data_IF_716392399905
#
_entry.id   IF_716392399905
#
_cell.length_a   1.000
_cell.length_b   1.000
_cell.length_c   1.000
_cell.angle_alpha   90.00
_cell.angle_beta   90.00
_cell.angle_gamma   90.00
#
_symmetry.space_group_name_H-M   'P 1'
#
loop_
_entity.id
_entity.type
_entity.pdbx_description
1 polymer ?
#
# COMPACT_ATOMS: atom_id res chain seq x y z
N UNK A 1 -45.27 -3.04 29.42
CA UNK A 1 -44.36 -3.89 28.70
C UNK A 1 -44.90 -4.33 27.16
N UNK A 2 -46.39 -3.86 26.77
CA UNK A 2 -46.52 -4.07 25.15
C UNK A 2 -45.88 -3.24 24.44
N UNK A 3 -45.67 -1.75 25.01
CA UNK A 3 -45.26 -0.59 24.05
C UNK A 3 -43.80 -0.51 23.63
N UNK A 4 -42.77 -1.77 24.94
CA UNK A 4 -41.40 -1.88 24.60
C UNK A 4 -41.34 -2.55 24.00
N UNK A 5 -42.30 -3.26 23.19
CA UNK A 5 -41.80 -4.71 22.08
C UNK A 5 -42.37 -4.22 20.67
N UNK A 6 -42.83 -2.93 20.38
CA UNK A 6 -43.62 -2.54 19.50
C UNK A 6 -42.52 -1.58 19.15
N UNK A 7 -41.21 -0.86 19.89
CA UNK A 7 -40.40 -0.20 19.60
C UNK A 7 -39.23 -0.96 19.16
N UNK A 8 -39.10 -1.69 19.44
CA UNK A 8 -38.25 -2.76 19.20
C UNK A 8 -38.35 -3.27 17.81
N UNK A 9 -39.52 -3.92 17.32
CA UNK A 9 -40.11 -4.28 16.25
C UNK A 9 -39.82 -3.16 15.15
N UNK A 10 -40.08 -2.17 15.47
CA UNK A 10 -39.67 -0.38 14.70
C UNK A 10 -37.88 -0.17 13.92
N UNK A 11 -37.42 -0.73 14.86
CA UNK A 11 -35.40 -1.09 14.97
C UNK A 11 -35.65 -1.69 14.24
N UNK A 12 -35.75 -3.18 14.18
CA UNK A 12 -35.35 -4.08 12.69
C UNK A 12 -36.17 -4.48 11.77
N UNK A 13 -36.24 -2.89 11.22
CA UNK A 13 -36.99 -2.70 9.41
C UNK A 13 -35.91 -1.35 8.93
N UNK A 14 -34.82 -0.94 9.37
CA UNK A 14 -33.44 0.07 8.69
C UNK A 14 -33.04 -0.41 8.79
N UNK A 15 -32.34 -1.59 8.71
CA UNK A 15 -31.05 -2.44 8.29
C UNK A 15 -31.10 -3.32 6.68
N UNK A 16 -31.73 -2.37 5.32
CA UNK A 16 -31.57 -2.71 4.20
C UNK A 16 -30.22 -1.55 3.94
N UNK A 17 -29.61 -2.99 4.49
CA UNK A 17 -27.92 -2.67 3.64
C UNK A 17 -27.77 -1.74 2.91
N UNK A 18 -27.11 -0.39 2.95
CA UNK A 18 -26.87 0.43 1.68
C UNK A 18 -25.56 -0.64 0.77
N UNK A 19 -26.23 -1.48 0.09
CA UNK A 19 -25.31 -1.92 -0.71
C UNK A 19 -25.49 -0.90 -1.82
N UNK A 20 -24.60 0.24 -1.50
CA UNK A 20 -24.11 1.20 -2.36
C UNK A 20 -23.59 0.31 -3.58
N UNK A 21 -24.24 0.29 -4.80
CA UNK A 21 -23.50 -0.50 -5.64
C UNK A 21 -22.93 1.13 -6.25
N UNK A 22 -21.80 1.28 -5.43
CA UNK A 22 -20.34 1.86 -5.99
C UNK A 22 -19.84 1.28 -6.96
N UNK A 23 -19.92 2.22 -8.00
CA UNK A 23 -19.15 1.67 -9.18
C UNK A 23 -17.72 1.56 -8.63
N UNK A 24 -17.14 -0.54 -8.93
CA UNK A 24 -16.17 -1.13 -8.00
C UNK A 24 -15.03 -0.55 -9.27
N UNK A 25 -15.12 0.47 -9.88
CA UNK A 25 -14.06 0.57 -10.88
C UNK A 25 -13.74 2.39 -10.45
N UNK A 26 -12.70 2.45 -10.03
CA UNK A 26 -12.28 3.91 -10.30
C UNK A 26 -10.64 4.14 -10.93
N UNK A 27 -10.44 5.55 -11.13
CA UNK A 27 -9.53 5.59 -11.68
C UNK A 27 -7.77 5.11 -10.72
N UNK A 28 -6.84 4.83 -11.56
CA UNK A 28 -5.77 4.80 -10.86
C UNK A 28 -5.33 5.85 -10.39
N UNK A 29 -5.10 5.75 -9.00
CA UNK A 29 -3.93 7.07 -8.44
C UNK A 29 -2.77 6.44 -8.07
N UNK A 30 -2.62 4.56 -7.38
CA UNK A 30 -1.68 4.70 -7.41
C UNK A 30 -0.16 5.13 -8.05
N UNK A 31 0.92 5.88 -7.52
CA UNK A 31 2.00 6.40 -8.02
C UNK A 31 2.40 5.76 -8.83
N UNK A 32 2.80 4.00 -8.54
CA UNK A 32 3.70 3.47 -9.35
C UNK A 32 3.13 2.92 -10.71
N UNK A 33 1.48 2.52 -10.47
CA UNK A 33 0.31 1.81 -11.16
C UNK A 33 0.49 3.14 -12.51
N UNK A 34 0.20 4.75 -11.96
CA UNK A 34 0.17 5.62 -13.02
C UNK A 34 1.31 5.86 -13.84
N UNK A 35 2.16 5.56 -13.65
CA UNK A 35 3.83 5.84 -14.44
C UNK A 35 3.29 5.04 -15.75
N UNK A 36 3.53 6.15 -17.11
CA UNK A 36 3.56 5.25 -18.46
C UNK A 36 4.90 4.49 -18.80
N UNK A 37 5.74 4.18 -18.11
CA UNK A 37 6.83 3.41 -17.75
C UNK A 37 6.20 1.77 -17.54
N UNK A 38 4.96 1.99 -16.69
CA UNK A 38 4.15 0.25 -15.54
C UNK A 38 3.99 -0.60 -16.81
N UNK A 39 3.94 -0.19 -18.52
CA UNK A 39 3.42 -1.39 -19.19
C UNK A 39 1.89 -1.73 -19.10
N UNK A 40 1.68 -1.13 -18.29
CA UNK A 40 -0.21 -1.27 -18.56
C UNK A 40 -1.02 -0.37 -19.47
N UNK A 41 -1.93 -1.46 -19.88
CA UNK A 41 -2.97 -1.21 -21.37
C UNK A 41 -4.17 -0.50 -20.27
N UNK A 42 -4.19 -0.31 -19.43
CA UNK A 42 -5.42 0.05 -18.62
C UNK A 42 -4.98 0.96 -17.63
N UNK A 43 -6.29 1.77 -17.04
CA UNK A 43 -6.18 3.24 -16.23
C UNK A 43 -7.30 3.18 -15.46
N UNK A 44 -7.65 2.11 -15.40
CA UNK A 44 -9.15 1.74 -13.82
C UNK A 44 -8.42 0.74 -13.26
N UNK A 45 -8.74 0.72 -12.03
CA UNK A 45 -8.86 -0.66 -11.26
C UNK A 45 -10.06 -0.71 -10.67
N UNK A 46 -10.26 -2.47 -10.83
CA UNK A 46 -11.75 -3.25 -9.80
C UNK A 46 -11.01 -2.86 -8.30
N UNK A 47 -11.31 -2.85 -7.30
CA UNK A 47 -11.59 -2.88 -5.73
C UNK A 47 -12.93 -3.96 -5.61
N UNK A 48 -12.47 -5.09 -4.27
CA UNK A 48 -11.28 -5.11 -3.72
C UNK A 48 -10.01 -5.69 -4.74
N UNK A 49 -8.86 -5.44 -4.64
CA UNK A 49 -8.03 -6.22 -5.45
C UNK A 49 -7.55 -7.65 -4.68
N UNK A 50 -6.73 -8.66 -5.57
CA UNK A 50 -6.55 -9.40 -5.56
C UNK A 50 -5.82 -9.91 -3.84
N UNK A 51 -5.68 -9.14 -3.73
CA UNK A 51 -4.66 -9.14 -2.11
C UNK A 51 -5.84 -8.87 -1.07
N UNK A 52 -7.05 -8.57 -1.31
CA UNK A 52 -7.97 -7.72 -0.40
C UNK A 52 -8.07 -6.68 -0.13
N UNK A 53 -7.63 -5.59 -0.30
CA UNK A 53 -7.01 -4.30 -0.21
C UNK A 53 -8.84 -3.26 -1.09
N UNK A 54 -9.31 -2.97 0.21
CA UNK A 54 -10.67 -2.22 -0.22
C UNK A 54 -10.38 -0.82 -0.27
N UNK A 55 -9.52 0.00 -0.36
CA UNK A 55 -9.13 1.20 -1.07
C UNK A 55 -7.63 1.07 -1.42
N UNK A 56 -7.51 2.20 -2.82
CA UNK A 56 -6.30 2.12 -3.25
C UNK A 56 -5.40 3.16 -2.58
N UNK A 57 -5.55 3.47 -1.53
CA UNK A 57 -4.71 4.08 -0.53
C UNK A 57 -3.75 3.41 0.00
N UNK A 58 -4.68 1.95 0.94
CA UNK A 58 -4.03 1.16 1.31
C UNK A 58 -3.04 0.17 0.32
N UNK A 59 -3.63 -0.50 -0.58
CA UNK A 59 -2.96 -0.84 -1.91
C UNK A 59 -1.35 -0.12 -2.07
N UNK A 60 -1.58 1.36 -2.28
CA UNK A 60 -0.97 1.69 -2.69
C UNK A 60 0.47 2.16 -1.47
N UNK A 61 0.31 2.33 -0.70
CA UNK A 61 0.87 2.00 1.01
C UNK A 61 1.67 0.83 0.90
N UNK A 62 1.22 -0.33 0.67
CA UNK A 62 1.90 -1.30 0.41
C UNK A 62 2.80 -1.52 -0.91
N UNK A 63 2.77 -1.17 -1.85
CA UNK A 63 3.39 -1.34 -2.70
C UNK A 63 4.22 -0.36 -3.40
N UNK A 64 4.16 0.50 -2.64
CA UNK A 64 5.01 1.66 -2.61
C UNK A 64 6.34 1.17 -1.62
N UNK A 65 6.27 0.47 -0.82
CA UNK A 65 7.57 -0.40 -0.38
C UNK A 65 8.12 -1.33 -1.26
N UNK A 66 8.33 -1.24 -2.63
CA UNK A 66 9.21 -2.11 -3.55
C UNK A 66 9.53 -1.18 -4.90
N UNK A 67 9.08 -0.14 -4.48
CA UNK A 67 10.02 1.18 -5.21
C UNK A 67 11.65 1.27 -5.22
N UNK A 68 12.46 0.63 -3.97
CA UNK A 68 13.41 0.67 -4.45
C UNK A 68 14.34 -0.54 -5.19
N UNK A 69 13.16 -1.66 -5.34
CA UNK A 69 13.65 -2.29 -6.47
C UNK A 69 13.08 -2.50 -7.84
N UNK A 70 11.75 -1.72 -7.94
CA UNK A 70 11.97 -0.95 -9.21
C UNK A 70 13.06 -0.24 -9.89
N UNK A 71 13.45 0.98 -8.92
CA UNK A 71 14.55 1.83 -9.33
C UNK A 71 15.79 1.11 -9.66
N UNK A 72 16.07 -0.50 -8.89
CA UNK A 72 17.34 -1.29 -9.07
C UNK A 72 17.15 -1.88 -10.44
N UNK A 73 15.81 -2.10 -11.17
CA UNK A 73 15.47 -2.92 -12.51
C UNK A 73 16.04 -4.33 -12.72
N UNK A 74 15.81 -4.82 -11.27
CA UNK A 74 16.32 -6.63 -11.36
C UNK A 74 15.05 -7.38 -12.10
N UNK A 75 14.18 -7.06 -12.34
CA UNK A 75 13.28 -7.26 -13.46
C UNK A 75 12.15 -6.04 -14.49
N UNK A 76 12.22 -6.13 -15.94
CA UNK A 76 11.69 -5.29 -16.44
C UNK A 76 10.21 -5.24 -16.52
N UNK A 77 9.88 -6.64 -15.64
CA UNK A 77 8.48 -7.03 -15.88
C UNK A 77 8.04 -6.60 -14.60
N UNK A 78 8.64 -6.34 -13.34
CA UNK A 78 8.22 -6.22 -11.96
C UNK A 78 7.06 -5.26 -11.32
N UNK A 79 7.08 -4.12 -12.18
CA UNK A 79 6.45 -3.28 -12.25
C UNK A 79 4.95 -3.37 -12.82
N UNK A 80 5.08 -4.09 -13.76
CA UNK A 80 3.73 -4.27 -14.53
C UNK A 80 3.15 -5.84 -13.97
N UNK A 81 3.67 -6.09 -13.28
CA UNK A 81 3.54 -7.63 -12.26
C UNK A 81 2.79 -7.17 -10.97
N UNK A 82 3.56 -6.31 -10.18
CA UNK A 82 2.76 -5.24 -9.08
C UNK A 82 1.77 -4.85 -9.49
N UNK A 83 1.58 -4.59 -10.40
CA UNK A 83 0.65 -3.43 -10.69
C UNK A 83 -0.93 -4.29 -11.04
N UNK A 84 -0.15 -5.20 -11.85
CA UNK A 84 -1.52 -6.51 -12.20
C UNK A 84 -1.98 -6.80 -10.73
N UNK A 85 -1.18 -7.32 -9.51
CA UNK A 85 -1.83 -7.93 -8.29
C UNK A 85 -2.58 -7.19 -7.48
N UNK A 86 -1.25 -5.03 -7.22
CA UNK A 86 -2.07 -4.02 -6.46
C UNK A 86 -3.19 -3.31 -7.05
N UNK A 87 -3.30 -3.08 -8.09
CA UNK A 87 -4.31 -2.39 -8.79
C UNK A 87 -4.52 -3.13 -10.30
N UNK A 88 -5.35 -4.18 -10.12
CA UNK A 88 -6.09 -5.22 -11.30
C UNK A 88 -6.90 -4.38 -12.03
N UNK A 89 -6.80 -4.71 -13.48
CA UNK A 89 -7.54 -3.60 -14.55
C UNK A 89 -9.31 -4.22 -14.14
N UNK A 90 -10.08 -3.18 -13.85
CA UNK A 90 -11.64 -3.06 -14.31
C UNK A 90 -12.19 -3.66 -14.83
N UNK A 91 -13.18 -4.81 -14.85
CA UNK A 91 -14.29 -5.24 -15.61
C UNK A 91 -15.24 -4.98 -15.14
N UNK A 92 -16.37 -5.82 -15.34
CA UNK A 92 -17.84 -5.95 -15.03
C UNK A 92 -17.52 -6.12 -13.58
N UNK A 93 -18.51 -5.60 -12.70
CA UNK A 93 -18.29 -6.22 -11.07
C UNK A 93 -18.83 -7.39 -10.98
N UNK A 94 -19.48 -7.88 -11.73
CA UNK A 94 -19.26 -9.73 -11.56
C UNK A 94 -18.41 -10.45 -11.92
N UNK A 95 -17.44 -9.62 -12.45
CA UNK A 95 -16.37 -10.38 -12.95
C UNK A 95 -14.88 -10.53 -12.13
N UNK A 96 -14.54 -11.13 -11.26
CA UNK A 96 -13.36 -10.97 -10.66
C UNK A 96 -12.48 -11.08 -11.45
N UNK A 97 -10.83 -10.00 -10.49
CA UNK A 97 -10.33 -8.71 -11.38
C UNK A 97 -9.34 -10.33 -12.36
N UNK A 98 -8.38 -10.14 -13.21
CA UNK A 98 -7.63 -10.86 -13.67
C UNK A 98 -6.34 -10.74 -13.13
N UNK A 99 -6.26 -11.98 -12.53
CA UNK A 99 -4.42 -12.11 -11.83
C UNK A 99 -3.33 -12.39 -13.33
N UNK A 100 -1.96 -12.39 -12.60
CA UNK A 100 -0.96 -12.15 -13.27
C UNK A 100 -0.78 -13.87 -13.47
N UNK A 101 -0.22 -13.99 -14.44
CA UNK A 101 -0.03 -15.98 -15.01
C UNK A 101 1.23 -15.63 -13.97
N UNK A 102 1.48 -16.75 -13.96
CA UNK A 102 2.47 -17.49 -13.21
C UNK A 102 3.96 -17.20 -13.65
N UNK A 103 4.28 -17.48 -14.91
CA UNK A 103 5.51 -17.09 -15.94
C UNK A 103 6.05 -15.87 -15.90
N UNK A 104 4.69 -14.72 -15.61
CA UNK A 104 5.35 -13.46 -15.34
C UNK A 104 5.79 -13.38 -14.09
N UNK A 105 5.28 -13.56 -13.06
CA UNK A 105 5.75 -14.16 -11.62
C UNK A 105 6.93 -14.34 -11.31
N UNK A 106 6.94 -15.88 -12.23
CA UNK A 106 8.28 -16.20 -11.80
C UNK A 106 9.89 -15.80 -13.07
N UNK A 107 9.71 -14.55 -13.58
CA UNK A 107 10.61 -13.89 -14.70
C UNK A 107 10.86 -12.96 -12.99
N UNK A 108 9.45 -12.41 -12.62
CA UNK A 108 10.25 -11.25 -11.75
C UNK A 108 10.79 -11.98 -10.54
N UNK A 109 10.36 -12.74 -10.03
CA UNK A 109 10.89 -13.87 -8.79
C UNK A 109 12.10 -14.06 -9.35
N UNK A 110 12.96 -14.62 -10.54
CA UNK A 110 14.09 -14.77 -10.81
C UNK A 110 15.24 -13.59 -10.98
N UNK A 111 14.49 -12.22 -11.43
CA UNK A 111 15.38 -11.52 -10.94
C UNK A 111 15.72 -10.88 -9.97
N UNK A 112 14.35 -10.51 -8.93
CA UNK A 112 14.45 -9.84 -8.01
C UNK A 112 14.62 -10.16 -6.76
N UNK A 113 14.12 -11.58 -6.24
CA UNK A 113 14.33 -12.18 -5.30
C UNK A 113 15.98 -12.46 -4.52
N UNK A 114 17.01 -12.75 -5.56
CA UNK A 114 18.16 -12.23 -5.21
C UNK A 114 18.42 -11.12 -4.38
N UNK A 115 18.34 -10.19 -4.88
CA UNK A 115 18.53 -9.10 -5.01
C UNK A 115 17.79 -8.37 -3.11
N UNK A 116 16.81 -9.40 -3.07
CA UNK A 116 16.23 -8.98 -1.76
C UNK A 116 16.82 -9.69 -0.52
N UNK A 117 16.92 -11.14 -0.83
CA UNK A 117 17.73 -12.27 -0.16
C UNK A 117 19.34 -11.61 0.55
N UNK A 118 20.20 -10.79 -0.80
CA UNK A 118 21.10 -10.47 -0.21
C UNK A 118 21.34 -9.00 0.92
N UNK A 119 19.94 -8.47 0.89
CA UNK A 119 19.85 -7.42 1.98
C UNK A 119 18.83 -8.41 3.23
N UNK A 120 18.91 -9.84 3.19
CA UNK A 120 18.13 -10.58 4.50
C UNK A 120 16.47 -10.26 4.09
N UNK A 121 15.78 -9.68 3.09
CA UNK A 121 14.98 -9.98 3.05
C UNK A 121 14.18 -11.70 2.23
N UNK A 122 13.02 -11.83 2.37
CA UNK A 122 12.81 -12.79 1.81
C UNK A 122 11.43 -12.35 0.67
N UNK A 123 11.30 -13.45 -0.44
CA UNK A 123 10.36 -13.00 -0.99
C UNK A 123 8.85 -12.97 -0.25
N UNK A 124 7.79 -11.96 -0.24
CA UNK A 124 6.45 -11.82 0.24
C UNK A 124 5.57 -13.24 0.08
N UNK A 125 5.35 -14.14 0.40
CA UNK A 125 4.35 -15.02 0.79
C UNK A 125 3.08 -14.42 -0.05
N UNK A 126 2.42 -13.41 -0.21
CA UNK A 126 1.32 -12.97 -0.84
C UNK A 126 1.82 -12.87 -2.29
N UNK A 127 2.92 -12.64 -2.47
CA UNK A 127 3.39 -13.03 -4.14
C UNK A 127 4.13 -13.94 -4.39
N UNK A 128 3.58 -14.68 -4.13
CA UNK A 128 4.11 -16.85 -4.46
C UNK A 128 3.77 -16.85 -5.30
N UNK A 129 4.96 -17.17 -6.57
CA UNK A 129 4.22 -17.48 -7.41
C UNK A 129 3.13 -18.71 -7.91
N UNK A 130 3.65 -19.86 -6.95
CA UNK A 130 2.45 -20.98 -7.03
C UNK A 130 0.59 -20.28 -6.51
N UNK A 131 0.46 -19.22 -6.38
CA UNK A 131 -0.65 -18.60 -6.04
C UNK A 131 -1.43 -18.21 -7.43
N UNK A 132 -0.37 -18.33 -8.45
CA UNK A 132 -1.30 -17.48 -9.76
C UNK A 132 -1.29 -18.76 -11.02
N UNK A 133 -2.45 -18.93 -11.64
CA UNK A 133 -2.28 -19.42 -13.01
C UNK A 133 -1.56 -19.24 -14.03
N UNK A 134 -0.84 -20.66 -14.00
CA UNK A 134 0.27 -20.85 -15.44
C UNK A 134 -0.81 -20.48 -16.47
N UNK A 135 -0.13 -20.24 -17.59
CA UNK A 135 -0.79 -19.67 -19.20
C UNK A 135 -1.23 -21.16 -19.40
N UNK A 136 -0.69 -22.27 -19.59
CA UNK A 136 -1.14 -23.87 -19.59
C UNK A 136 -2.21 -24.43 -18.78
N UNK A 137 -2.68 -23.56 -18.02
CA UNK A 137 -3.93 -24.26 -17.10
C UNK A 137 -5.08 -24.24 -16.97
N UNK A 138 -5.34 -23.43 -18.70
CA UNK A 138 -6.90 -23.14 -19.31
C UNK A 138 -7.38 -21.86 -18.19
N UNK A 139 -7.18 -21.21 -17.12
CA UNK A 139 -7.59 -20.05 -16.67
C UNK A 139 -6.89 -18.79 -17.17
N UNK A 140 -7.61 -17.74 -17.14
CA UNK A 140 -7.46 -16.53 -18.13
C UNK A 140 -6.83 -15.97 -16.98
N UNK A 141 -5.58 -15.06 -17.63
CA UNK A 141 -4.63 -14.18 -16.73
C UNK A 141 -3.30 -13.72 -17.81
N UNK A 142 -3.41 -12.37 -16.98
CA UNK A 142 -1.80 -11.02 -17.62
C UNK A 142 -0.70 -11.57 -17.82
N UNK A 143 -0.45 -11.06 -18.50
CA UNK A 143 1.44 -11.26 -18.83
C UNK A 143 1.99 -10.13 -19.84
N UNK A 144 1.87 -8.86 -19.48
CA UNK A 144 2.07 -7.74 -20.33
C UNK A 144 3.42 -8.13 -21.29
N UNK A 145 4.28 -8.15 -22.24
CA UNK A 145 5.51 -7.84 -23.06
C UNK A 145 6.03 -9.61 -22.77
N UNK A 146 5.20 -10.38 -22.36
CA UNK A 146 5.27 -11.85 -22.61
C UNK A 146 4.70 -12.65 -23.35
N UNK A 147 4.88 -11.87 -24.54
CA UNK A 147 4.44 -12.91 -26.27
C UNK A 147 4.12 -13.97 -26.13
N UNK A 148 3.52 -14.60 -26.63
CA UNK A 148 3.11 -16.20 -26.71
C UNK A 148 4.67 -17.06 -27.44
N UNK A 149 5.04 -17.63 -26.57
CA UNK A 149 6.23 -18.31 -27.14
C UNK A 149 6.26 -18.81 -28.44
N UNK A 150 6.35 -17.93 -29.79
CA UNK A 150 6.25 -18.62 -30.95
C UNK A 150 7.45 -20.31 -30.65
N UNK A 151 7.14 -21.25 -31.09
CA UNK A 151 8.16 -22.17 -30.97
C UNK A 151 8.87 -21.75 -32.11
N UNK A 152 10.40 -21.10 -31.83
CA UNK A 152 11.53 -20.86 -32.68
C UNK A 152 12.02 -22.31 -33.39
N UNK A 153 11.39 -22.76 -34.38
CA UNK A 153 11.87 -23.45 -35.29
C UNK A 153 12.76 -22.44 -35.99
N UNK A 154 14.15 -22.26 -35.44
CA UNK A 154 15.06 -22.23 -36.13
C UNK A 154 16.01 -22.46 -36.10
N UNK A 155 17.48 -23.42 -36.61
CA UNK A 155 18.96 -23.98 -36.03
C UNK A 155 19.58 -23.11 -36.12
N UNK A 156 19.91 -22.13 -34.67
CA UNK A 156 20.92 -21.54 -34.54
C UNK A 156 22.36 -22.43 -34.07
N UNK A 157 23.24 -22.47 -34.88
CA UNK A 157 24.73 -22.85 -34.75
C UNK A 157 25.00 -22.50 -33.49
N UNK A 158 26.32 -22.90 -32.75
CA UNK A 158 26.57 -22.61 -31.67
C UNK A 158 27.63 -21.29 -31.81
N UNK A 159 26.87 -20.41 -31.17
CA UNK A 159 28.05 -19.33 -30.88
C UNK A 159 29.22 -19.48 -29.74
N UNK A 160 29.95 -20.05 -29.97
CA UNK A 160 31.37 -20.08 -29.16
C UNK A 160 31.62 -18.73 -28.42
N UNK A 161 30.69 -18.65 -27.40
CA UNK A 161 31.72 -17.47 -26.27
C UNK A 161 33.09 -17.47 -25.74
N UNK A 162 34.45 -16.49 -26.18
CA UNK A 162 35.52 -16.90 -25.76
C UNK A 162 35.83 -16.26 -24.02
N UNK A 163 36.52 -16.90 -23.30
CA UNK A 163 36.57 -16.83 -21.99
C UNK A 163 37.11 -15.74 -21.87
N UNK A 164 36.81 -14.48 -20.48
CA UNK A 164 36.85 -13.57 -19.94
C UNK A 164 38.30 -13.78 -19.71
N UNK A 165 38.76 -12.36 -20.58
CA UNK A 165 40.47 -11.60 -20.95
C UNK A 165 40.57 -11.59 -19.00
N UNK A 166 41.74 -11.79 -18.80
CA UNK A 166 42.52 -11.17 -17.49
C UNK A 166 42.27 -9.89 -17.17
N UNK A 167 40.99 -8.86 -16.45
CA UNK A 167 40.73 -7.54 -16.55
C UNK A 167 41.26 -7.28 -15.47
N UNK A 168 42.72 -6.40 -15.59
CA UNK A 168 43.19 -5.54 -15.02
C UNK A 168 42.67 -4.26 -14.23
N UNK A 169 42.53 -4.15 -13.08
CA UNK A 169 42.11 -2.63 -12.05
C UNK A 169 43.06 -1.42 -12.32
N UNK A 170 42.69 -0.70 -13.65
CA UNK A 170 42.69 0.62 -13.76
C UNK A 170 42.28 1.65 -12.59
N UNK A 171 43.13 1.85 -11.99
CA UNK A 171 42.74 2.94 -11.18
C UNK A 171 42.75 4.56 -11.62
N UNK A 172 41.43 4.40 -12.44
CA UNK A 172 41.03 5.66 -12.79
C UNK A 172 40.18 6.37 -12.61
N UNK A 173 39.80 6.74 -11.39
CA UNK A 173 39.05 7.48 -10.30
C UNK A 173 37.72 8.33 -11.05
N UNK A 174 36.87 7.64 -11.03
CA UNK A 174 35.88 8.33 -12.13
C UNK A 174 35.16 9.70 -10.94
N UNK A 175 34.83 10.67 -11.70
CA UNK A 175 34.37 12.09 -11.20
C UNK A 175 32.80 11.65 -10.37
N UNK A 176 32.05 11.01 -10.54
CA UNK A 176 30.63 10.70 -10.35
C UNK A 176 30.46 10.06 -8.74
N UNK A 177 31.15 10.04 -8.32
CA UNK A 177 31.04 9.95 -6.34
C UNK A 177 31.09 10.97 -5.94
N UNK A 178 31.04 12.09 -6.04
CA UNK A 178 30.73 13.27 -5.39
C UNK A 178 29.68 13.93 -5.36
N UNK A 179 28.93 14.03 -6.82
CA UNK A 179 27.95 14.84 -6.96
C UNK A 179 26.41 13.33 -6.36
N UNK A 180 26.66 12.47 -5.91
CA UNK A 180 25.87 11.54 -5.69
C UNK A 180 25.45 11.71 -3.90
N UNK A 181 26.65 12.14 -3.61
CA UNK A 181 26.48 12.47 -2.08
C UNK A 181 25.69 13.19 -1.68
N UNK A 182 25.87 14.79 -2.46
CA UNK A 182 25.26 15.84 -1.98
C UNK A 182 23.70 16.18 -2.50
N UNK A 183 23.47 15.57 -3.30
CA UNK A 183 21.92 15.21 -3.27
C UNK A 183 21.65 14.30 -2.61
N UNK A 184 21.97 13.22 -2.13
CA UNK A 184 21.77 11.88 -1.06
C UNK A 184 21.00 13.42 0.27
N UNK A 185 22.17 13.72 0.51
CA UNK A 185 22.11 15.21 1.55
C UNK A 185 21.30 16.14 1.58
N UNK A 186 20.71 16.23 0.70
CA UNK A 186 19.69 17.25 0.50
C UNK A 186 18.51 16.70 0.93
N UNK A 187 18.44 15.11 0.52
CA UNK A 187 16.79 14.59 0.22
C UNK A 187 16.89 14.00 1.86
N UNK A 188 17.81 13.98 2.42
CA UNK A 188 17.97 13.65 3.90
C UNK A 188 17.97 14.95 4.56
N UNK A 189 18.10 15.86 4.53
CA UNK A 189 17.79 17.20 5.37
C UNK A 189 15.94 17.17 4.67
N UNK A 190 15.66 17.30 3.71
CA UNK A 190 14.27 17.56 3.72
C UNK A 190 13.62 17.01 4.25
N UNK A 191 13.97 15.56 4.15
CA UNK A 191 13.03 14.40 5.38
C UNK A 191 13.27 14.81 6.58
N UNK A 192 14.28 15.35 7.00
CA UNK A 192 14.28 16.13 8.84
C UNK A 192 13.61 17.12 8.91
N UNK A 193 13.72 18.11 8.24
CA UNK A 193 13.04 19.42 8.31
C UNK A 193 11.28 18.48 7.82
N UNK A 194 10.89 17.93 7.36
CA UNK A 194 9.52 16.92 6.92
C UNK A 194 9.22 16.89 8.06
N UNK A 195 9.80 15.79 9.29
CA UNK A 195 9.74 15.37 10.23
C UNK A 195 9.63 15.88 11.66
N UNK A 196 10.54 17.21 11.72
CA UNK A 196 11.09 17.70 12.57
C UNK A 196 9.16 18.98 12.41
N UNK A 197 8.46 19.73 11.41
CA UNK A 197 7.61 19.77 11.10
C UNK A 197 6.24 19.48 11.67
N UNK A 198 6.41 17.76 11.36
CA UNK A 198 5.25 17.10 12.08
C UNK A 198 5.51 16.48 13.19
N UNK A 199 6.38 16.61 13.88
CA UNK A 199 6.94 16.38 16.05
C UNK A 199 6.10 17.50 16.16
N UNK A 200 6.70 18.70 15.54
CA UNK A 200 5.52 20.61 16.32
C UNK A 200 4.18 20.47 16.34
N UNK A 201 3.77 20.12 14.56
CA UNK A 201 2.49 19.91 15.41
C UNK A 201 1.70 18.75 16.20
N UNK A 202 2.58 17.70 16.09
CA UNK A 202 1.85 16.61 16.99
C UNK A 202 2.08 17.16 18.53
N UNK A 203 2.90 17.93 18.83
CA UNK A 203 3.00 18.99 19.97
C UNK A 203 2.11 19.70 20.60
N UNK A 204 2.07 20.88 19.24
CA UNK A 204 0.73 21.73 19.74
C UNK A 204 -1.17 20.68 19.42
N UNK A 205 -0.74 19.73 19.09
CA UNK A 205 -2.25 19.13 19.16
C UNK A 205 -2.41 18.55 20.58
N UNK A 206 -0.97 18.18 21.27
CA UNK A 206 -0.68 17.47 22.61
C UNK A 206 -1.01 18.92 23.35
N UNK A 207 -0.99 19.50 23.81
CA UNK A 207 -0.86 21.16 23.74
C UNK A 207 -2.51 21.37 24.19
N UNK A 208 -2.78 21.50 22.91
CA UNK A 208 -4.50 21.72 22.82
C UNK A 208 -5.26 20.52 23.58
N UNK A 209 -4.75 19.64 23.79
CA UNK A 209 -5.40 18.56 24.39
C UNK A 209 -5.22 18.44 26.12
N UNK A 210 -4.21 18.52 26.14
CA UNK A 210 -3.93 19.28 27.75
C UNK A 210 -5.06 20.28 27.89
N UNK A 211 -4.87 21.64 27.65
CA UNK A 211 -5.05 22.72 27.81
C UNK A 211 -7.09 22.65 27.67
N UNK A 212 -7.63 21.90 26.77
CA UNK A 212 -9.35 21.22 27.02
C UNK A 212 -9.32 20.13 28.47
N UNK A 213 -8.13 19.19 28.25
CA UNK A 213 -8.59 18.71 29.76
C UNK A 213 -8.67 19.60 30.86
N UNK A 214 -7.62 20.06 31.04
CA UNK A 214 -7.37 21.74 32.23
C UNK A 214 -8.87 22.10 32.43
N UNK A 215 -9.29 22.93 31.24
CA UNK A 215 -11.03 23.37 31.22
C UNK A 215 -11.51 22.34 31.79
N UNK A 216 -11.72 20.72 31.40
CA UNK A 216 -13.21 20.02 31.36
C UNK A 216 -12.93 20.14 33.18
N UNK A 217 -11.40 19.73 33.74
CA UNK A 217 -11.07 19.45 34.94
C UNK A 217 -11.49 21.04 36.12
N UNK A 218 -11.08 21.94 35.70
CA UNK A 218 -11.78 23.44 36.36
C UNK A 218 -13.41 23.30 36.22
N UNK A 219 -14.04 22.83 35.05
CA UNK A 219 -15.18 22.96 35.13
C UNK A 219 -16.02 21.79 36.22
N UNK A 220 -15.46 20.87 36.11
CA UNK A 220 -15.84 19.68 37.27
C UNK A 220 -15.89 19.69 38.32
N UNK A 221 -14.62 20.67 38.74
CA UNK A 221 -13.90 21.43 40.10
C UNK A 221 -14.94 22.04 40.44
N UNK A 222 -15.72 23.49 39.79
CA UNK A 222 -16.93 24.08 39.76
C UNK A 222 -17.99 23.42 40.19
N UNK A 223 -18.45 22.41 39.38
CA UNK A 223 -19.57 21.36 39.74
C UNK A 223 -19.45 21.32 41.25
N UNK A 224 -18.39 20.75 41.47
CA UNK A 224 -18.66 19.81 42.58
C UNK A 224 -18.30 20.82 43.70
N UNK A 225 -17.83 22.04 43.78
CA UNK A 225 -18.19 22.86 44.61
C UNK A 225 -19.33 23.41 44.96
N UNK A 226 -20.02 23.61 43.69
CA UNK A 226 -21.85 23.81 43.89
C UNK A 226 -21.97 22.90 44.56
N UNK A 227 -22.00 21.49 44.16
CA UNK A 227 -22.81 21.00 44.81
C UNK A 227 -22.10 20.30 46.67
N UNK A 228 -21.36 20.57 47.11
CA UNK A 228 -21.20 20.41 48.14
C UNK A 228 -21.67 21.41 49.24
N UNK A 229 -21.87 22.63 48.31
CA UNK A 229 -22.86 23.73 49.03
C UNK A 229 -24.34 23.45 49.09
N UNK A 230 -24.44 22.83 47.97
CA UNK A 230 -25.98 22.28 47.76
C UNK A 230 -26.28 21.55 49.33
N UNK A 231 -25.31 20.57 49.23
CA UNK A 231 -25.18 19.71 50.10
C UNK A 231 -25.40 20.29 51.77
N UNK A 232 -24.39 21.20 52.26
CA UNK A 232 -24.49 22.33 53.25
C UNK A 232 -25.52 22.72 53.67
N UNK A 233 -26.10 23.29 52.69
CA UNK A 233 -27.72 23.81 52.77
C UNK A 233 -28.66 22.98 53.08
N UNK A 234 -28.52 22.00 52.60
CA UNK A 234 -29.75 20.59 53.04
C UNK A 234 -29.55 20.28 54.22
N UNK A 235 -27.99 20.17 54.65
CA UNK A 235 -27.92 19.60 56.23
C UNK A 235 -28.50 20.34 57.25
N UNK A 236 -27.80 21.94 56.59
CA UNK A 236 -28.82 23.35 57.91
C UNK A 236 -29.58 22.95 58.06
N UNK A 237 -30.74 22.79 57.00
CA UNK A 237 -32.61 22.48 56.93
C UNK A 237 -32.85 21.44 57.61
N UNK A 238 -31.85 20.21 57.61
CA UNK A 238 -32.30 19.52 58.21
C UNK A 238 -32.36 19.31 60.28
N UNK A 239 -31.53 19.87 60.59
CA UNK A 239 -30.67 19.92 61.68
C UNK A 239 -31.31 21.31 62.74
N UNK A 240 -32.04 22.29 62.08
CA UNK A 240 -33.31 23.33 62.68
C UNK A 240 -34.46 23.28 62.10
#
# INVERSE_FOLDING_TARGET
MLSVVLVSALVMVTQSAFVGTADQCEQITIRLCKDPDAGLWYNRTSLPNILGHETQDEAGQEVHQFFPLVKAKCSSSLQAFLCLVYAPECHDPSVPPTKPCRELCEDVFAGCEPLLRNFGFRWPARLECSSYPSRQSGEECAAPGMDRAVPTEDGGSPVTVPPPGPVTPSEQSCPCSQQTASAAQSAVQALTDSLERVLSAAEGLQQLQQETLNMQQANLRLETEKLELEIQLLRRRLIG
#
